data_IF_748959798974
#
_entry.id   IF_748959798974
#
_cell.length_a   1.000
_cell.length_b   1.000
_cell.length_c   1.000
_cell.angle_alpha   90.00
_cell.angle_beta   90.00
_cell.angle_gamma   90.00
#
_symmetry.space_group_name_H-M   'P 1'
#
loop_
_entity.id
_entity.type
_entity.pdbx_description
1 polymer ?
#
# COMPACT_ATOMS: atom_id res chain seq x y z
N UNK A 1 4.31 20.35 -60.26
CA UNK A 1 5.40 20.11 -58.73
C UNK A 1 5.24 19.87 -57.54
N UNK A 2 4.15 21.39 -57.76
CA UNK A 2 3.77 21.72 -56.05
C UNK A 2 2.73 20.68 -55.57
N UNK A 3 1.75 20.52 -56.67
CA UNK A 3 0.65 19.38 -56.12
C UNK A 3 0.80 18.09 -55.63
N UNK A 4 1.66 17.23 -56.64
CA UNK A 4 2.50 16.38 -56.20
C UNK A 4 3.16 16.08 -54.71
N UNK A 5 4.06 16.99 -54.41
CA UNK A 5 4.48 17.13 -53.24
C UNK A 5 3.95 17.48 -51.69
N UNK A 6 2.33 18.20 -52.18
CA UNK A 6 1.79 18.43 -51.38
C UNK A 6 1.11 17.19 -50.61
N UNK A 7 1.04 15.89 -51.32
CA UNK A 7 -0.10 14.92 -51.91
C UNK A 7 0.87 13.54 -50.54
N UNK A 8 2.47 13.81 -51.53
CA UNK A 8 3.42 12.97 -50.31
C UNK A 8 3.52 13.58 -49.15
N UNK A 9 3.30 15.05 -48.81
CA UNK A 9 3.12 15.66 -47.35
C UNK A 9 2.39 15.13 -46.68
N UNK A 10 1.35 14.98 -46.99
CA UNK A 10 -0.09 14.44 -46.54
C UNK A 10 -0.05 13.25 -46.42
N UNK A 11 0.29 12.16 -47.09
CA UNK A 11 0.87 10.78 -46.95
C UNK A 11 1.65 10.48 -46.03
N UNK A 12 2.53 11.19 -45.98
CA UNK A 12 3.82 10.83 -45.30
C UNK A 12 3.20 11.51 -43.64
N UNK A 13 2.31 12.63 -43.44
CA UNK A 13 1.33 12.94 -42.20
C UNK A 13 0.52 11.99 -41.84
N UNK A 14 -0.23 11.25 -42.51
CA UNK A 14 -0.99 10.03 -42.10
C UNK A 14 0.00 8.80 -42.34
N UNK A 15 0.94 8.47 -42.44
CA UNK A 15 1.61 7.45 -42.20
C UNK A 15 2.52 7.14 -40.66
N UNK A 16 2.84 8.54 -40.50
CA UNK A 16 3.14 9.14 -39.28
C UNK A 16 2.26 9.02 -38.01
N UNK A 17 0.89 9.31 -38.52
CA UNK A 17 -0.27 9.16 -37.49
C UNK A 17 -0.53 7.67 -36.87
N UNK A 18 -0.65 7.20 -38.32
CA UNK A 18 -0.60 5.74 -38.12
C UNK A 18 0.03 4.69 -37.34
N UNK A 19 1.48 5.16 -37.58
CA UNK A 19 2.85 4.51 -37.18
C UNK A 19 2.52 4.81 -35.17
N UNK A 20 2.15 6.32 -34.93
CA UNK A 20 1.93 6.55 -33.42
C UNK A 20 0.81 6.00 -33.18
N UNK A 21 -0.12 5.92 -33.98
CA UNK A 21 -1.31 5.12 -33.13
C UNK A 21 -1.25 3.28 -32.95
N UNK A 22 -0.01 2.88 -33.93
CA UNK A 22 0.11 1.47 -34.14
C UNK A 22 0.90 1.09 -33.03
N UNK A 23 2.22 2.04 -32.19
CA UNK A 23 3.06 1.57 -31.56
C UNK A 23 2.92 2.49 -30.08
N UNK A 24 1.46 2.28 -30.04
CA UNK A 24 0.62 2.93 -28.92
C UNK A 24 1.19 0.89 -27.60
N UNK A 25 2.04 1.48 -27.02
CA UNK A 25 2.69 0.53 -26.39
C UNK A 25 1.44 -0.40 -25.43
N UNK A 26 1.12 -1.31 -25.61
CA UNK A 26 0.35 -2.42 -24.39
C UNK A 26 0.56 -1.51 -22.85
N UNK A 27 -0.60 -1.16 -22.52
CA UNK A 27 -1.15 -0.39 -21.42
C UNK A 27 -1.06 -1.87 -20.87
N UNK A 28 0.12 -1.59 -19.47
CA UNK A 28 -0.11 -2.68 -18.61
C UNK A 28 -1.22 -1.98 -18.43
N UNK A 29 -2.57 -2.88 -18.17
CA UNK A 29 -3.64 -2.83 -17.03
C UNK A 29 -3.18 -3.07 -15.62
N UNK A 30 -2.85 -2.43 -15.63
CA UNK A 30 -2.77 -1.83 -13.51
C UNK A 30 -4.35 -1.97 -13.69
N UNK A 31 -4.98 -2.89 -13.02
CA UNK A 31 -6.36 -2.67 -12.47
C UNK A 31 -5.87 -1.57 -11.25
N UNK A 32 -6.56 0.04 -11.60
CA UNK A 32 -6.88 0.97 -11.08
C UNK A 32 -7.82 0.35 -10.55
N UNK A 33 -8.54 -0.11 -9.10
CA UNK A 33 -9.02 -0.38 -8.32
C UNK A 33 -9.92 0.82 -8.53
N UNK A 34 -10.93 0.69 -8.94
CA UNK A 34 -12.59 1.34 -9.54
C UNK A 34 -12.13 2.91 -9.26
N UNK A 35 -12.53 3.36 -10.32
CA UNK A 35 -13.49 4.45 -10.92
C UNK A 35 -13.87 5.52 -9.47
N UNK A 36 -13.54 5.74 -8.73
CA UNK A 36 -14.25 6.30 -7.36
C UNK A 36 -15.49 7.01 -7.87
N UNK A 37 -16.67 6.30 -7.51
CA UNK A 37 -17.80 6.97 -7.64
C UNK A 37 -17.67 7.80 -6.39
N UNK A 38 -17.85 9.36 -6.18
CA UNK A 38 -17.70 10.27 -5.22
C UNK A 38 -18.13 9.59 -4.18
N UNK A 39 -17.35 9.41 -3.41
CA UNK A 39 -18.37 9.35 -1.59
C UNK A 39 -18.45 10.36 -1.15
N UNK A 40 -18.92 11.45 -0.11
CA UNK A 40 -19.31 12.35 0.01
C UNK A 40 -18.00 12.17 1.31
N UNK A 41 -17.27 13.16 0.83
CA UNK A 41 -15.89 13.20 2.25
C UNK A 41 -17.22 14.30 3.35
N UNK A 42 -16.96 12.89 4.38
CA UNK A 42 -17.43 13.48 5.88
C UNK A 42 -15.65 13.41 6.36
N UNK A 43 -15.57 14.95 6.55
CA UNK A 43 -14.34 15.45 7.09
C UNK A 43 -14.66 15.23 8.44
N UNK A 44 -14.63 14.38 9.16
CA UNK A 44 -14.07 13.64 10.58
C UNK A 44 -12.89 13.57 10.52
N UNK A 45 -11.57 14.65 10.89
CA UNK A 45 -10.91 14.18 11.61
C UNK A 45 -10.63 13.71 12.59
N UNK A 46 -10.12 12.22 12.46
CA UNK A 46 -9.87 11.35 13.57
C UNK A 46 -8.82 11.91 14.73
N UNK A 47 -9.34 12.55 15.94
CA UNK A 47 -7.71 12.81 16.80
C UNK A 47 -7.27 11.83 16.77
N UNK A 48 -5.79 12.13 16.51
CA UNK A 48 -4.82 11.16 17.22
C UNK A 48 -4.31 10.98 17.98
N UNK A 49 -3.83 9.53 18.66
CA UNK A 49 -3.43 8.99 20.11
C UNK A 49 -2.11 10.05 19.99
N UNK A 50 -2.02 10.78 21.37
CA UNK A 50 -0.78 11.41 21.78
C UNK A 50 1.01 11.01 21.67
N UNK A 51 0.55 9.54 21.24
CA UNK A 51 1.70 8.67 21.38
C UNK A 51 2.39 8.30 20.17
N UNK A 52 1.79 8.30 18.72
CA UNK A 52 2.36 8.04 17.41
C UNK A 52 3.39 9.18 17.21
N UNK A 53 4.96 8.89 16.77
CA UNK A 53 5.70 9.27 16.58
C UNK A 53 5.34 10.00 14.66
N UNK A 54 4.69 11.23 14.67
CA UNK A 54 4.71 12.32 13.68
C UNK A 54 5.46 13.07 13.09
N UNK A 55 5.95 12.99 11.46
CA UNK A 55 6.61 14.55 11.26
C UNK A 55 5.45 15.59 11.26
N UNK A 56 6.13 16.65 10.87
CA UNK A 56 5.39 18.36 10.58
C UNK A 56 4.66 18.24 9.18
N UNK A 57 3.36 18.26 9.09
CA UNK A 57 3.00 18.62 7.93
C UNK A 57 2.17 19.82 7.68
N UNK A 58 2.55 20.43 6.75
CA UNK A 58 2.14 21.74 6.22
C UNK A 58 1.79 21.79 4.46
N UNK A 59 1.12 22.56 3.97
CA UNK A 59 1.19 22.71 3.01
C UNK A 59 2.12 23.31 1.77
N UNK A 60 2.58 22.89 0.83
CA UNK A 60 3.79 23.59 -0.31
C UNK A 60 2.61 24.28 -0.90
N UNK A 61 3.63 25.45 -1.44
CA UNK A 61 2.88 26.71 -2.82
C UNK A 61 2.57 26.10 -3.72
N UNK A 62 2.55 25.07 -3.78
CA UNK A 62 2.15 23.75 -4.86
C UNK A 62 0.56 23.69 -4.68
N UNK A 63 0.29 23.53 -3.00
CA UNK A 63 -0.67 23.08 -2.47
C UNK A 63 -0.67 21.42 -2.32
N UNK A 64 0.82 21.21 -2.82
CA UNK A 64 0.92 19.53 -2.06
C UNK A 64 1.05 19.71 -1.16
N UNK A 65 1.51 17.98 -0.37
CA UNK A 65 1.70 18.00 0.96
C UNK A 65 3.57 17.85 1.16
N UNK A 66 3.51 18.90 2.20
CA UNK A 66 5.01 18.60 2.74
C UNK A 66 5.24 18.18 3.80
N UNK A 67 6.04 17.12 4.41
CA UNK A 67 6.52 16.60 5.30
C UNK A 67 7.59 16.92 6.24
N UNK A 68 7.83 17.30 7.02
CA UNK A 68 8.93 17.19 7.62
C UNK A 68 9.63 16.74 8.32
N UNK A 69 10.41 15.54 8.50
CA UNK A 69 10.84 13.93 9.51
C UNK A 69 11.93 14.15 9.95
N UNK A 70 11.94 14.27 11.06
CA UNK A 70 13.31 14.30 12.25
C UNK A 70 14.12 13.03 12.81
N UNK A 71 15.01 12.12 12.09
CA UNK A 71 15.47 10.85 12.58
C UNK A 71 16.82 11.21 12.80
N UNK A 72 17.13 10.73 14.37
CA UNK A 72 18.39 11.00 14.61
C UNK A 72 19.08 12.18 14.55
N UNK A 73 18.46 13.37 14.76
CA UNK A 73 18.82 14.58 14.69
C UNK A 73 19.17 15.43 13.11
N UNK A 74 18.60 14.52 12.56
CA UNK A 74 18.94 15.21 10.99
C UNK A 74 17.34 15.27 10.67
N UNK A 75 17.33 16.53 9.74
CA UNK A 75 15.85 16.70 9.06
C UNK A 75 15.65 16.67 8.05
N UNK A 76 14.54 15.72 7.55
CA UNK A 76 14.37 15.55 5.64
C UNK A 76 13.38 16.42 5.58
N UNK A 77 13.30 16.79 4.44
CA UNK A 77 11.86 17.59 3.71
C UNK A 77 10.74 16.66 3.07
N UNK A 78 9.98 16.01 2.65
CA UNK A 78 9.30 15.55 1.59
C UNK A 78 8.21 16.39 1.19
N UNK A 79 8.35 16.47 -0.13
CA UNK A 79 6.77 17.40 -1.08
C UNK A 79 6.64 16.08 -1.62
N UNK A 80 5.26 15.53 -1.43
CA UNK A 80 4.68 14.38 -2.21
C UNK A 80 3.34 15.41 -2.82
N UNK A 81 3.77 15.94 -4.32
CA UNK A 81 3.09 15.94 -5.57
C UNK A 81 1.85 15.64 -5.89
N UNK A 82 1.61 14.25 -5.10
CA UNK A 82 0.63 13.52 -5.74
C UNK A 82 -0.49 13.16 -4.78
N UNK A 83 -0.07 14.28 -2.95
CA UNK A 83 -0.76 14.32 -1.83
C UNK A 83 -1.15 15.64 -1.98
N UNK A 84 -2.74 15.94 -1.72
CA UNK A 84 -2.82 17.38 -0.92
C UNK A 84 -3.23 17.59 0.82
N UNK A 85 -2.74 18.22 1.62
CA UNK A 85 -3.73 18.14 2.78
C UNK A 85 -4.64 17.88 3.14
N UNK A 86 -5.68 17.88 2.32
CA UNK A 86 -7.03 17.44 3.00
C UNK A 86 -7.01 15.97 2.07
N UNK A 87 -5.97 15.13 1.78
CA UNK A 87 -6.33 13.57 1.61
C UNK A 87 -6.55 12.84 2.55
N UNK A 88 -7.75 12.38 2.63
CA UNK A 88 -7.99 11.59 4.14
C UNK A 88 -6.73 10.38 4.55
N UNK A 89 -5.81 9.96 3.57
CA UNK A 89 -5.27 9.53 3.87
C UNK A 89 -3.71 10.16 4.76
N UNK A 90 -3.69 11.73 4.38
CA UNK A 90 -2.77 12.24 5.17
C UNK A 90 -1.59 12.07 6.65
N UNK A 91 -2.70 11.47 7.48
CA UNK A 91 -1.92 11.28 8.80
C UNK A 91 -1.64 9.66 8.60
N UNK A 92 -2.60 9.07 8.13
CA UNK A 92 -1.79 7.96 7.68
C UNK A 92 -0.37 7.48 6.82
N UNK A 93 -0.08 8.35 5.86
CA UNK A 93 0.63 8.75 5.24
C UNK A 93 2.34 9.48 5.52
N UNK A 94 1.79 10.43 6.75
CA UNK A 94 2.89 10.48 7.83
C UNK A 94 3.56 9.98 8.81
N UNK A 95 2.30 8.73 9.56
CA UNK A 95 2.82 7.56 9.97
C UNK A 95 3.89 6.77 9.49
N UNK A 96 3.23 6.48 8.25
CA UNK A 96 4.42 5.82 7.75
C UNK A 96 5.84 6.06 7.31
N UNK A 97 5.56 7.00 6.65
CA UNK A 97 6.51 8.30 7.05
C UNK A 97 7.82 8.06 7.75
N UNK A 98 7.51 9.06 8.80
CA UNK A 98 8.43 9.08 9.59
C UNK A 98 8.92 8.00 10.33
N UNK A 99 8.09 7.05 10.66
CA UNK A 99 8.98 5.47 11.23
C UNK A 99 9.30 4.85 10.00
N UNK A 100 9.57 5.56 9.01
CA UNK A 100 10.16 4.36 7.78
C UNK A 100 10.00 3.72 7.35
N UNK A 101 8.77 3.57 7.52
CA UNK A 101 7.83 1.96 6.77
C UNK A 101 7.44 2.04 5.54
N UNK A 102 7.10 3.25 4.67
CA UNK A 102 7.23 3.55 4.01
C UNK A 102 8.14 4.93 3.21
N UNK A 103 8.55 4.99 2.24
CA UNK A 103 9.01 6.30 1.34
C UNK A 103 7.85 6.40 0.16
N UNK A 104 8.15 7.62 -0.65
CA UNK A 104 7.88 8.08 -1.89
C UNK A 104 9.33 7.52 -3.40
N UNK A 105 9.10 7.76 -4.19
CA UNK A 105 9.97 7.70 -4.92
C UNK A 105 9.98 9.00 -5.58
N UNK A 106 11.65 9.44 -5.38
CA UNK A 106 11.77 10.86 -6.17
C UNK A 106 11.88 11.12 -7.27
N UNK A 107 11.02 12.16 -7.94
CA UNK A 107 10.95 12.17 -9.42
C UNK A 107 11.63 13.76 -9.59
N UNK A 108 12.74 13.88 -9.05
CA UNK A 108 13.53 15.05 -9.54
C UNK A 108 12.88 16.36 -8.78
N UNK A 109 13.68 17.93 -8.51
CA UNK A 109 13.25 18.70 -8.32
C UNK A 109 13.23 18.80 -6.98
N UNK A 110 13.22 18.16 -6.02
CA UNK A 110 13.15 18.17 -4.64
C UNK A 110 11.50 17.58 -4.20
N UNK A 111 10.90 16.78 -5.53
CA UNK A 111 9.69 16.25 -5.34
C UNK A 111 9.67 14.77 -5.15
N UNK A 112 8.64 13.74 -4.68
CA UNK A 112 8.23 12.66 -4.55
C UNK A 112 7.06 12.40 -4.86
N UNK A 113 6.70 11.30 -5.53
CA UNK A 113 5.59 10.68 -5.40
C UNK A 113 5.11 9.67 -4.42
N UNK A 114 3.85 9.85 -3.65
CA UNK A 114 3.67 8.41 -2.50
C UNK A 114 3.11 7.30 -3.27
N UNK A 115 2.19 7.88 -4.51
CA UNK A 115 1.30 7.05 -4.85
C UNK A 115 0.61 6.36 -4.44
N UNK A 116 -0.60 6.62 -3.57
CA UNK A 116 -1.54 6.63 -2.70
C UNK A 116 -2.68 5.29 -3.10
N UNK A 117 -2.80 5.60 -4.58
CA UNK A 117 -4.05 4.66 -4.84
C UNK A 117 -3.21 3.33 -5.62
N UNK A 118 -1.54 3.07 -5.51
CA UNK A 118 -1.17 1.81 -6.37
C UNK A 118 -1.33 0.86 -5.45
N UNK A 119 -1.79 -0.15 -6.15
CA UNK A 119 -1.81 -1.43 -5.52
C UNK A 119 -0.38 -2.22 -4.30
N UNK A 120 -0.57 -2.77 -3.51
CA UNK A 120 1.05 -3.58 -3.10
C UNK A 120 1.21 -4.79 -3.26
N UNK A 121 2.55 -4.88 -3.83
CA UNK A 121 2.57 -6.45 -4.06
C UNK A 121 3.20 -6.97 -2.84
N UNK A 122 3.52 -7.93 -2.65
CA UNK A 122 3.87 -9.38 -1.83
C UNK A 122 4.68 -9.17 -1.19
N UNK A 123 6.27 -8.90 -1.61
CA UNK A 123 7.26 -8.52 -1.37
C UNK A 123 7.07 -7.31 -0.81
N UNK A 124 6.48 -6.01 -1.58
CA UNK A 124 6.47 -4.82 -0.89
C UNK A 124 5.67 -5.03 0.54
N UNK A 125 4.87 -5.73 0.49
CA UNK A 125 4.64 -5.84 2.07
C UNK A 125 5.07 -6.31 2.95
N UNK A 126 6.07 -7.82 2.83
CA UNK A 126 6.76 -8.34 3.46
C UNK A 126 8.00 -7.79 4.08
N UNK A 127 8.62 -6.28 2.88
CA UNK A 127 9.31 -5.51 3.55
C UNK A 127 8.77 -4.93 4.78
N UNK A 128 7.58 -3.77 3.86
CA UNK A 128 7.37 -3.11 5.68
C UNK A 128 6.71 -4.03 6.73
N UNK A 129 6.38 -5.25 6.66
CA UNK A 129 6.01 -5.80 7.85
C UNK A 129 7.53 -5.94 8.33
N UNK A 130 8.45 -6.49 7.46
CA UNK A 130 9.61 -6.49 8.24
C UNK A 130 10.37 -5.37 9.31
N UNK A 131 10.51 -4.38 8.31
CA UNK A 131 10.36 -2.83 8.90
C UNK A 131 9.72 -2.38 10.07
N UNK A 132 8.46 -3.05 10.32
CA UNK A 132 7.13 -2.55 11.45
C UNK A 132 7.77 -3.39 12.48
N UNK A 133 8.10 -4.62 12.29
CA UNK A 133 8.23 -5.85 13.18
C UNK A 133 9.89 -5.82 14.25
N UNK A 134 10.45 -4.84 13.54
CA UNK A 134 11.90 -4.90 13.90
C UNK A 134 12.78 -6.29 13.55
N UNK A 135 12.06 -6.65 11.90
CA UNK A 135 12.46 -8.01 11.58
C UNK A 135 14.45 -8.33 11.56
N UNK A 136 14.92 -9.35 11.27
CA UNK A 136 16.29 -9.73 11.50
C UNK A 136 16.31 -10.70 10.19
N UNK A 137 17.54 -10.94 9.51
CA UNK A 137 17.73 -11.79 8.51
C UNK A 137 17.28 -13.49 9.17
N UNK A 138 16.66 -14.15 8.59
CA UNK A 138 17.12 -16.17 8.80
C UNK A 138 18.23 -16.10 8.65
N UNK A 139 18.82 -17.11 9.12
CA UNK A 139 20.16 -17.71 9.23
C UNK A 139 19.87 -18.61 7.68
N UNK A 140 18.48 -19.37 7.63
CA UNK A 140 18.46 -20.11 6.87
C UNK A 140 16.75 -19.89 6.07
N UNK A 141 16.44 -20.15 5.22
CA UNK A 141 15.25 -19.85 4.39
C UNK A 141 14.54 -21.28 5.18
N UNK A 142 13.41 -21.11 5.46
CA UNK A 142 12.46 -22.05 5.24
C UNK A 142 12.19 -23.13 4.84
N UNK A 143 11.73 -22.46 3.30
CA UNK A 143 11.33 -22.97 2.17
C UNK A 143 12.67 -22.18 0.92
N UNK A 144 12.42 -22.60 -0.19
CA UNK A 144 13.22 -22.08 -1.16
C UNK A 144 12.05 -22.09 -2.61
N UNK A 145 11.70 -20.74 -3.09
CA UNK A 145 10.72 -20.45 -4.04
C UNK A 145 11.31 -20.03 -5.32
N UNK A 146 11.02 -20.69 -6.45
CA UNK A 146 11.15 -20.10 -7.83
C UNK A 146 11.32 -18.89 -8.13
N UNK A 147 10.35 -17.83 -7.71
CA UNK A 147 10.57 -16.37 -7.38
C UNK A 147 10.88 -15.52 -6.40
N UNK A 148 11.88 -16.64 -5.56
CA UNK A 148 12.70 -15.92 -4.37
C UNK A 148 13.89 -15.85 -4.53
N UNK A 149 14.79 -15.17 -5.53
CA UNK A 149 16.73 -15.04 -5.30
C UNK A 149 17.23 -14.03 -4.65
N UNK A 150 18.29 -14.94 -4.13
CA UNK A 150 19.44 -14.54 -3.06
C UNK A 150 20.00 -13.34 -4.24
N UNK A 151 19.78 -11.97 -3.57
CA UNK A 151 20.69 -10.56 -3.57
C UNK A 151 19.22 -9.97 -4.95
N UNK A 152 18.01 -10.09 -4.89
CA UNK A 152 17.11 -9.08 -4.78
C UNK A 152 16.45 -8.60 -3.33
N UNK A 153 16.37 -7.54 -3.64
CA UNK A 153 16.18 -6.72 -2.51
C UNK A 153 14.81 -6.85 -1.25
N UNK A 154 14.16 -7.68 -1.78
CA UNK A 154 13.04 -8.20 -1.18
C UNK A 154 13.58 -9.79 -0.23
N UNK A 155 14.57 -10.22 -0.81
CA UNK A 155 14.92 -11.77 -0.19
C UNK A 155 15.20 -11.57 1.29
N UNK A 156 15.95 -11.33 1.96
CA UNK A 156 15.73 -11.40 3.53
C UNK A 156 13.76 -10.97 3.90
N UNK A 157 13.31 -10.32 4.13
CA UNK A 157 12.05 -9.62 3.98
C UNK A 157 10.62 -11.13 3.87
N UNK A 158 11.85 -11.61 2.55
CA UNK A 158 10.52 -12.62 2.33
C UNK A 158 10.88 -13.63 3.18
N UNK A 159 12.25 -14.53 3.58
CA UNK A 159 12.24 -15.48 4.24
C UNK A 159 11.81 -15.46 5.37
N UNK A 160 12.03 -14.01 6.01
CA UNK A 160 11.75 -13.51 7.44
C UNK A 160 10.05 -13.63 7.58
N UNK A 161 9.44 -13.28 6.74
CA UNK A 161 7.57 -13.45 6.88
C UNK A 161 7.26 -14.90 6.47
N UNK A 162 7.57 -15.51 5.68
CA UNK A 162 7.56 -17.08 5.68
C UNK A 162 8.07 -18.03 6.81
N UNK A 163 9.31 -17.38 7.47
CA UNK A 163 9.55 -17.90 8.45
C UNK A 163 8.97 -18.15 9.46
N UNK A 164 8.34 -16.90 9.94
CA UNK A 164 7.44 -16.63 10.93
C UNK A 164 6.45 -17.08 10.63
N UNK A 165 6.15 -17.13 9.22
CA UNK A 165 4.22 -17.39 9.17
C UNK A 165 3.77 -16.75 8.88
N UNK A 166 4.08 -15.30 8.88
CA UNK A 166 3.27 -14.18 8.86
C UNK A 166 2.71 -13.88 7.26
N UNK A 167 3.10 -14.43 6.35
CA UNK A 167 2.55 -14.15 5.18
C UNK A 167 2.85 -15.73 3.91
N UNK A 168 1.66 -16.43 4.06
CA UNK A 168 0.98 -18.02 3.48
C UNK A 168 2.35 -17.47 1.91
N UNK A 169 3.06 -18.75 1.49
CA UNK A 169 3.13 -18.71 0.03
C UNK A 169 1.99 -18.54 -1.02
N UNK A 170 1.93 -18.61 -2.18
CA UNK A 170 0.96 -18.57 -3.39
C UNK A 170 0.73 -19.94 -3.66
N UNK A 171 1.78 -20.70 -3.98
CA UNK A 171 1.70 -22.23 -4.44
C UNK A 171 3.41 -22.34 -3.30
N UNK A 172 3.44 -24.22 -3.33
CA UNK A 172 4.44 -24.54 -2.50
C UNK A 172 5.73 -24.38 -3.21
N UNK A 173 5.85 -24.05 -4.56
CA UNK A 173 6.99 -23.57 -5.50
C UNK A 173 6.96 -22.05 -5.44
N UNK A 174 6.16 -21.26 -5.52
CA UNK A 174 6.01 -19.77 -5.25
C UNK A 174 5.61 -19.17 -4.08
N UNK A 175 6.35 -18.24 -4.21
CA UNK A 175 5.93 -17.08 -2.94
C UNK A 175 5.07 -15.84 -3.61
N UNK A 176 4.72 -15.75 -4.62
CA UNK A 176 3.98 -14.52 -5.58
C UNK A 176 4.60 -13.39 -5.40
N UNK A 177 5.66 -12.84 -5.04
CA UNK A 177 6.60 -11.55 -4.89
C UNK A 177 5.85 -10.78 -5.65
N UNK A 178 5.35 -10.74 -7.25
CA UNK A 178 4.99 -9.73 -7.56
C UNK A 178 3.58 -10.22 -8.06
N UNK A 179 2.75 -10.63 -6.66
CA UNK A 179 1.51 -10.84 -7.05
C UNK A 179 0.41 -9.49 -5.93
N UNK A 180 -0.30 -9.15 -6.30
CA UNK A 180 -0.94 -8.16 -5.55
C UNK A 180 -1.52 -8.80 -3.83
N UNK A 181 -1.28 -7.86 -3.24
CA UNK A 181 -2.37 -8.58 -1.63
C UNK A 181 -3.78 -7.98 -1.74
N UNK A 182 -4.80 -8.62 -1.45
CA UNK A 182 -5.98 -8.40 -1.37
C UNK A 182 -5.79 -7.87 -0.04
N UNK A 183 -7.13 -7.18 0.48
CA UNK A 183 -7.70 -6.56 1.77
C UNK A 183 -7.62 -7.47 2.50
N UNK A 184 -8.13 -8.74 2.85
CA UNK A 184 -8.58 -9.75 3.56
C UNK A 184 -7.21 -10.42 3.42
N UNK A 185 -6.25 -10.65 2.72
CA UNK A 185 -5.31 -10.97 3.02
C UNK A 185 -4.29 -9.96 3.84
N UNK A 186 -4.08 -8.90 3.81
CA UNK A 186 -3.16 -8.32 4.95
C UNK A 186 -3.68 -8.14 6.15
N UNK A 187 -4.99 -8.08 6.42
CA UNK A 187 -5.81 -8.47 7.20
C UNK A 187 -5.01 -9.84 7.73
N UNK A 188 -5.17 -11.09 7.29
CA UNK A 188 -4.83 -12.18 7.77
C UNK A 188 -3.20 -12.03 8.23
N UNK A 189 -2.67 -10.85 7.87
CA UNK A 189 -1.41 -11.19 7.98
C UNK A 189 -0.98 -10.12 9.35
N UNK A 190 -1.82 -9.17 9.59
CA UNK A 190 -1.41 -8.54 10.63
C UNK A 190 -2.63 -9.56 11.81
N UNK A 191 -3.30 -10.26 11.76
CA UNK A 191 -3.74 -11.09 12.40
C UNK A 191 -3.07 -12.04 13.02
N UNK A 192 -2.31 -12.89 12.00
CA UNK A 192 -1.24 -13.55 12.76
C UNK A 192 -0.18 -12.38 13.56
N UNK A 193 0.01 -11.46 13.13
CA UNK A 193 1.23 -10.87 13.84
C UNK A 193 0.89 -10.33 15.34
N UNK A 194 -0.59 -10.31 15.72
CA UNK A 194 -0.84 -10.03 16.88
C UNK A 194 -1.58 -11.28 17.33
N UNK A 195 -0.43 -12.44 17.10
CA UNK A 195 -0.50 -13.75 17.72
C UNK A 195 -2.32 -14.88 17.19
N UNK A 196 -2.69 -14.15 15.94
CA UNK A 196 -4.06 -14.96 15.91
C UNK A 196 -4.62 -14.93 17.38
N UNK A 197 -5.40 -14.03 17.85
CA UNK A 197 -6.18 -13.98 18.76
C UNK A 197 -7.84 -14.02 18.24
N UNK A 198 -8.76 -15.06 19.16
CA UNK A 198 -9.72 -15.38 18.70
C UNK A 198 -10.95 -14.25 18.30
N UNK A 199 -12.01 -13.98 17.54
CA UNK A 199 -12.96 -13.18 17.56
C UNK A 199 -14.46 -13.81 17.16
N UNK A 200 -15.29 -13.44 17.90
CA UNK A 200 -16.75 -14.09 17.02
C UNK A 200 -17.52 -12.54 17.16
N UNK A 201 -17.04 -11.78 16.73
CA UNK A 201 -17.77 -10.39 16.38
C UNK A 201 -18.63 -10.57 15.53
N UNK A 202 -19.98 -10.01 15.21
CA UNK A 202 -20.79 -10.22 14.24
C UNK A 202 -20.31 -9.13 12.76
N UNK A 203 -20.42 -9.58 11.46
CA UNK A 203 -20.24 -9.21 10.59
C UNK A 203 -21.18 -8.46 9.83
N UNK A 204 -22.41 -8.26 10.65
CA UNK A 204 -23.76 -8.08 9.87
C UNK A 204 -23.66 -6.53 9.29
N UNK A 205 -22.98 -5.40 10.09
CA UNK A 205 -22.93 -4.49 9.66
C UNK A 205 -21.87 -4.07 8.84
N UNK A 206 -20.76 -5.02 8.27
CA UNK A 206 -19.49 -5.04 7.44
C UNK A 206 -20.89 -5.58 6.19
N UNK A 207 -20.64 -4.56 5.54
CA UNK A 207 -21.04 -4.39 3.66
C UNK A 207 -20.26 -5.54 2.73
N UNK A 208 -19.15 -6.04 2.79
CA UNK A 208 -19.01 -7.09 2.32
C UNK A 208 -18.51 -7.80 2.98
N UNK A 209 -19.11 -8.49 4.31
CA UNK A 209 -18.99 -9.40 4.74
C UNK A 209 -19.81 -11.19 4.13
N UNK A 210 -20.39 -11.03 2.50
CA UNK A 210 -20.49 -12.55 2.22
C UNK A 210 -19.26 -12.41 0.79
N UNK A 211 -18.40 -11.16 0.58
CA UNK A 211 -17.29 -11.52 -0.02
C UNK A 211 -16.05 -11.90 0.62
N UNK A 212 -15.43 -12.26 1.90
CA UNK A 212 -15.09 -12.30 2.78
C UNK A 212 -14.56 -14.00 2.31
N UNK A 213 -13.61 -14.18 1.94
CA UNK A 213 -13.16 -15.76 1.92
C UNK A 213 -13.35 -16.30 3.43
N UNK A 214 -13.55 -17.64 3.13
CA UNK A 214 -13.90 -18.42 4.47
C UNK A 214 -12.42 -18.52 5.34
N UNK A 215 -11.09 -18.31 4.37
CA UNK A 215 -10.07 -18.77 5.10
C UNK A 215 -9.10 -17.61 6.02
N UNK A 216 -10.25 -16.44 5.85
CA UNK A 216 -9.56 -15.17 6.09
C UNK A 216 -10.97 -14.62 7.48
N UNK A 217 -12.07 -15.45 7.25
CA UNK A 217 -12.88 -14.86 7.70
C UNK A 217 -12.48 -14.43 9.52
N UNK A 218 -12.12 -15.15 10.07
CA UNK A 218 -11.51 -15.12 11.30
C UNK A 218 -10.37 -13.81 11.86
N UNK A 219 -9.73 -13.84 10.51
CA UNK A 219 -9.08 -12.21 10.73
C UNK A 219 -9.75 -11.01 10.37
N UNK A 220 -10.70 -11.20 9.67
CA UNK A 220 -11.42 -9.97 9.27
C UNK A 220 -12.60 -9.52 10.48
N UNK A 221 -13.09 -10.86 11.10
CA UNK A 221 -13.90 -10.60 12.63
C UNK A 221 -12.90 -10.15 13.26
N UNK A 222 -12.04 -10.19 13.54
CA UNK A 222 -11.24 -9.65 14.53
C UNK A 222 -10.56 -8.19 14.03
N UNK A 223 -10.57 -7.82 12.93
CA UNK A 223 -10.13 -6.44 12.38
C UNK A 223 -11.06 -5.73 12.33
N UNK A 224 -12.42 -5.88 12.33
CA UNK A 224 -13.54 -5.33 12.28
C UNK A 224 -13.86 -5.05 13.74
N UNK A 225 -13.99 -5.98 15.12
CA UNK A 225 -13.92 -6.17 15.55
C UNK A 225 -13.18 -4.83 16.63
N UNK A 226 -11.83 -4.78 16.47
CA UNK A 226 -10.49 -3.59 16.98
C UNK A 226 -10.74 -2.37 15.78
N UNK A 227 -11.60 -2.47 15.07
CA UNK A 227 -11.61 -1.33 14.28
C UNK A 227 -10.29 -0.87 13.52
N UNK A 228 -9.66 -1.53 12.67
CA UNK A 228 -8.88 -1.60 12.06
C UNK A 228 -9.37 -1.22 10.68
N UNK A 229 -10.75 -1.69 10.29
CA UNK A 229 -11.51 -1.41 9.00
C UNK A 229 -12.68 -0.50 9.56
N UNK A 230 -12.96 0.14 9.31
CA UNK A 230 -13.92 0.57 9.61
C UNK A 230 -14.67 1.42 8.12
N UNK A 231 -16.33 1.70 8.03
CA UNK A 231 -16.52 2.76 6.92
C UNK A 231 -16.27 4.31 7.05
N UNK A 232 -15.44 4.76 7.44
CA UNK A 232 -15.29 5.95 7.67
C UNK A 232 -14.37 6.74 7.09
N UNK A 233 -13.41 6.43 6.33
CA UNK A 233 -12.62 7.00 5.36
C UNK A 233 -12.06 6.33 4.15
N UNK A 234 -12.57 4.96 3.74
CA UNK A 234 -12.02 3.82 2.65
C UNK A 234 -13.53 3.08 2.76
N UNK A 235 -13.32 2.41 1.78
CA UNK A 235 -14.19 0.88 1.01
C UNK A 235 -12.91 0.06 1.66
N UNK A 236 -13.35 -1.06 2.36
CA UNK A 236 -12.50 -2.03 2.22
C UNK A 236 -12.97 -3.29 1.65
N UNK A 237 -13.20 -3.15 0.80
CA UNK A 237 -13.46 -4.91 -0.52
C UNK A 237 -12.35 -5.77 -0.13
N UNK A 238 -12.85 -7.24 0.53
CA UNK A 238 -12.03 -8.16 0.88
C UNK A 238 -10.85 -8.73 -0.08
N UNK A 239 -11.33 -8.74 -1.73
CA UNK A 239 -10.68 -9.21 -2.19
C UNK A 239 -10.42 -8.48 -3.27
N UNK A 240 -10.25 -7.47 -3.08
CA UNK A 240 -9.32 -6.27 -4.50
C UNK A 240 -8.30 -6.04 -3.50
N UNK A 241 -7.24 -5.52 -4.94
CA UNK A 241 -5.72 -5.01 -4.00
C UNK A 241 -6.46 -4.21 -2.93
N UNK A 242 -5.23 -4.06 -2.45
CA UNK A 242 -5.20 -3.05 -1.36
C UNK A 242 -4.32 -2.17 -1.79
N UNK A 243 -4.43 -0.67 -1.66
CA UNK A 243 -3.80 0.46 -1.78
C UNK A 243 -2.91 0.63 -0.79
N UNK A 244 -1.47 1.42 -1.25
CA UNK A 244 -0.42 2.02 -0.30
C UNK A 244 -1.16 2.95 0.69
N UNK A 245 -2.20 3.78 0.49
CA UNK A 245 -3.22 4.64 1.31
C UNK A 245 -3.70 3.41 2.15
N UNK A 246 -4.56 2.51 1.86
CA UNK A 246 -5.03 1.93 2.61
C UNK A 246 -3.97 0.69 3.93
N UNK A 247 -3.15 0.50 3.38
CA UNK A 247 -1.85 -0.07 4.09
C UNK A 247 -1.10 0.86 5.18
N UNK A 248 -0.86 1.77 5.15
CA UNK A 248 -0.58 2.92 5.78
C UNK A 248 -1.75 3.07 6.73
N UNK A 249 -3.07 3.02 6.75
CA UNK A 249 -3.61 3.40 7.55
C UNK A 249 -4.28 2.11 8.43
N UNK A 250 -4.22 0.93 7.41
CA UNK A 250 -4.12 -0.35 8.79
C UNK A 250 -2.94 -0.37 9.58
N UNK A 251 -1.35 -0.08 9.20
CA UNK A 251 -0.25 -0.21 9.88
C UNK A 251 -0.56 1.01 11.31
N UNK A 252 -1.05 2.30 10.59
CA UNK A 252 -1.26 3.14 11.69
C UNK A 252 -2.07 2.86 12.96
N UNK A 253 -3.69 2.24 12.41
CA UNK A 253 -4.21 1.73 13.23
C UNK A 253 -3.77 0.57 14.18
N UNK A 254 -3.28 -0.46 13.25
CA UNK A 254 -2.75 -1.43 14.20
C UNK A 254 -1.66 -0.94 14.85
N UNK A 255 -1.02 -0.29 15.19
CA UNK A 255 0.09 0.28 16.09
C UNK A 255 -0.67 1.30 17.17
N UNK A 256 -1.75 2.06 17.22
CA UNK A 256 -2.55 2.78 17.81
C UNK A 256 -3.15 1.90 18.33
N UNK A 257 -3.68 0.36 18.20
CA UNK A 257 -4.86 -0.05 18.83
C UNK A 257 -4.62 -1.62 19.52
N UNK A 258 -3.74 -2.23 19.06
CA UNK A 258 -2.83 -3.54 19.38
C UNK A 258 -1.63 -2.74 19.71
N UNK A 259 -0.96 -1.74 19.24
CA UNK A 259 0.23 -1.71 20.30
C UNK A 259 0.03 -1.23 21.30
N UNK A 260 -0.80 -0.38 21.75
CA UNK A 260 -0.74 0.30 22.93
C UNK A 260 -1.32 -0.76 24.00
N UNK A 261 -1.69 -1.56 23.84
CA UNK A 261 -2.85 -2.82 24.89
C UNK A 261 -1.50 -4.12 25.45
N UNK A 262 -0.65 -3.29 24.54
CA UNK A 262 1.24 -4.78 25.41
C UNK A 262 0.23 -6.27 24.95
N UNK A 263 -0.40 -5.98 23.95
CA UNK A 263 -0.85 -7.47 23.55
C UNK A 263 -0.12 -8.45 22.32
N UNK A 264 1.59 -7.45 21.87
CA UNK A 264 2.39 -7.51 21.51
C UNK A 264 2.78 -9.04 21.49
N UNK A 265 2.68 -10.15 21.50
CA UNK A 265 3.68 -11.60 21.68
C UNK A 265 5.07 -11.23 21.46
#
# INVERSE_FOLDING_TARGET
MRKKLLVILLLLVVLIVLVVTRCGGKKDQQNDPADGQGFAQQSGKAELPAELKLGVVTEAESGAMQLEVERNGEKTVYVFSDITINDWYVPAVNYVVTNGLMSGTDVGGGLSLFRPNYGMTRAQLAMILYRFAGGEPVAAPRHTYGDVSSGEWYYDCVNWADTNGYIKPESPDSFGVEAYCSCEEVLAVLHRLAGSPESNASLEDYPYAPKVSETNLSAVRWAWEKGLIAEDECVWYPTQAVSRAQIALLLMRYDQLIGASGEAA
#
